data_IF_779071398626
#
_entry.id   IF_779071398626
#
_cell.length_a   1.000
_cell.length_b   1.000
_cell.length_c   1.000
_cell.angle_alpha   90.00
_cell.angle_beta   90.00
_cell.angle_gamma   90.00
#
_symmetry.space_group_name_H-M   'P 1'
#
loop_
_entity.id
_entity.type
_entity.pdbx_description
1 polymer ?
#
# COMPACT_ATOMS: atom_id res chain seq x y z
N UNK A 1 -3.27 7.42 24.84
CA UNK A 1 -1.27 7.43 23.86
C UNK A 1 -1.31 9.57 24.10
N UNK A 2 0.04 9.93 24.84
CA UNK A 2 0.46 10.94 24.94
C UNK A 2 1.09 11.07 23.41
N UNK A 3 1.40 12.89 23.78
CA UNK A 3 2.45 13.42 22.36
C UNK A 3 3.98 13.18 22.60
N UNK A 4 4.58 12.79 23.31
CA UNK A 4 6.03 12.17 23.42
C UNK A 4 5.63 11.08 22.58
N UNK A 5 4.68 9.85 22.92
CA UNK A 5 4.50 8.58 22.12
C UNK A 5 4.41 8.82 20.34
N UNK A 6 3.30 9.71 20.09
CA UNK A 6 2.94 10.32 18.78
C UNK A 6 4.11 10.82 18.38
N UNK A 7 5.19 11.75 18.83
CA UNK A 7 6.07 11.99 18.26
C UNK A 7 7.04 10.90 17.65
N UNK A 8 7.43 10.50 18.34
CA UNK A 8 8.76 9.02 18.61
C UNK A 8 7.76 8.23 17.36
N UNK A 9 6.83 8.11 17.03
CA UNK A 9 6.35 7.35 16.22
C UNK A 9 6.31 7.80 14.95
N UNK A 10 6.28 9.60 14.91
CA UNK A 10 6.29 10.26 13.89
C UNK A 10 7.79 9.76 13.21
N UNK A 11 8.47 10.47 14.27
CA UNK A 11 10.27 10.01 13.66
C UNK A 11 10.01 8.77 12.61
N UNK A 12 9.95 7.68 13.45
CA UNK A 12 9.93 5.97 12.85
C UNK A 12 9.38 6.48 11.70
N UNK A 13 8.10 7.03 11.02
CA UNK A 13 7.80 7.58 9.88
C UNK A 13 8.70 8.13 8.97
N UNK A 14 9.63 8.63 9.31
CA UNK A 14 10.78 9.58 8.35
C UNK A 14 9.94 11.01 8.63
N UNK A 15 9.18 11.28 9.45
CA UNK A 15 8.86 12.77 9.47
C UNK A 15 9.53 13.59 10.30
N UNK A 16 9.65 14.82 9.70
CA UNK A 16 10.55 15.57 10.51
C UNK A 16 10.11 16.21 11.51
N UNK A 17 11.01 16.82 12.43
CA UNK A 17 10.50 18.05 13.80
C UNK A 17 9.53 19.00 13.55
N UNK A 18 10.12 19.92 12.55
CA UNK A 18 8.82 20.91 11.85
C UNK A 18 7.62 19.74 11.25
N UNK A 19 7.17 19.19 10.66
CA UNK A 19 6.11 18.81 10.61
C UNK A 19 5.18 17.98 11.91
N UNK A 20 6.29 17.49 12.55
CA UNK A 20 4.98 16.92 14.09
C UNK A 20 4.98 18.10 14.84
N UNK A 21 5.83 19.20 15.09
CA UNK A 21 5.12 20.36 15.57
C UNK A 21 4.26 20.93 14.75
N UNK A 22 4.13 20.78 13.71
CA UNK A 22 2.99 21.46 12.82
C UNK A 22 1.42 20.38 13.22
N UNK A 23 1.69 19.20 13.19
CA UNK A 23 0.38 18.63 13.94
C UNK A 23 0.60 19.04 15.81
N UNK A 24 1.19 19.37 16.09
CA UNK A 24 0.88 19.19 18.08
C UNK A 24 -0.22 20.38 17.90
N UNK A 25 -0.52 21.30 17.68
CA UNK A 25 -1.35 22.01 17.73
C UNK A 25 -2.91 21.48 17.47
N UNK A 26 -3.05 20.74 16.71
CA UNK A 26 -4.19 19.79 16.07
C UNK A 26 -4.41 18.68 17.41
N UNK A 27 -3.34 18.16 17.76
CA UNK A 27 -3.53 17.11 18.84
C UNK A 27 -3.67 17.51 19.61
N UNK A 28 -3.78 18.52 20.11
CA UNK A 28 -3.73 19.39 21.43
C UNK A 28 -5.94 19.10 21.69
N UNK A 29 -6.32 19.78 20.30
CA UNK A 29 -7.52 19.98 20.09
C UNK A 29 -8.22 18.56 20.44
N UNK A 30 -7.54 17.30 19.76
CA UNK A 30 -8.64 16.49 19.08
C UNK A 30 -8.94 15.69 20.03
N UNK A 31 -10.29 15.06 19.62
CA UNK A 31 -10.58 13.74 20.09
C UNK A 31 -9.91 12.62 20.81
N UNK A 32 -9.34 13.07 22.27
CA UNK A 32 -8.15 11.60 22.50
C UNK A 32 -9.22 10.05 22.65
N UNK A 33 -10.39 10.08 22.84
CA UNK A 33 -11.23 8.65 23.08
C UNK A 33 -11.05 8.66 21.59
N UNK A 34 -11.20 9.10 20.83
CA UNK A 34 -11.45 8.36 19.67
C UNK A 34 -10.40 7.95 19.22
N UNK A 35 -8.96 9.21 18.98
CA UNK A 35 -7.95 8.37 19.09
C UNK A 35 -7.58 7.55 18.86
N UNK A 36 -7.56 7.35 20.76
CA UNK A 36 -7.40 5.64 21.03
C UNK A 36 -7.86 4.57 20.69
N UNK A 37 -9.43 5.16 20.19
CA UNK A 37 -10.39 3.53 19.65
C UNK A 37 -9.36 3.53 18.50
N UNK A 38 -9.59 4.65 17.44
CA UNK A 38 -8.77 4.76 16.10
C UNK A 38 -7.71 3.72 16.26
N UNK A 39 -6.84 4.00 17.03
CA UNK A 39 -5.26 3.56 16.82
C UNK A 39 -5.52 1.78 17.16
N UNK A 40 -6.08 2.11 18.41
CA UNK A 40 -6.25 0.54 18.93
C UNK A 40 -7.42 -0.84 18.28
N UNK A 41 -8.24 0.39 17.26
CA UNK A 41 -9.01 -0.49 16.24
C UNK A 41 -8.20 -0.32 14.69
N UNK A 42 -7.15 0.18 14.45
CA UNK A 42 -6.70 0.65 13.28
C UNK A 42 -6.49 -1.09 11.84
N UNK A 43 -6.19 -1.81 12.50
CA UNK A 43 -6.27 -3.45 11.50
C UNK A 43 -7.89 -3.55 11.30
N UNK A 44 -8.62 -3.49 12.72
CA UNK A 44 -10.30 -4.07 11.98
C UNK A 44 -11.21 -3.07 13.08
N UNK A 45 -12.49 -2.99 12.24
CA UNK A 45 -12.99 -2.09 12.68
C UNK A 45 -12.69 -0.57 12.84
N UNK A 46 -11.85 0.19 12.11
CA UNK A 46 -11.98 1.35 12.15
C UNK A 46 -12.97 2.24 11.79
N UNK A 47 -12.78 3.38 13.16
CA UNK A 47 -14.49 4.38 13.11
C UNK A 47 -14.24 5.38 11.88
N UNK A 48 -14.25 4.82 10.57
CA UNK A 48 -13.90 6.24 9.66
C UNK A 48 -15.14 7.01 9.14
N UNK A 49 -16.15 6.66 9.40
CA UNK A 49 -17.52 7.34 9.22
C UNK A 49 -18.05 8.41 10.71
N UNK A 50 -17.38 7.73 11.77
CA UNK A 50 -17.13 8.67 12.93
C UNK A 50 -16.25 9.69 13.02
N UNK A 51 -14.93 8.90 12.48
CA UNK A 51 -13.78 10.27 12.13
C UNK A 51 -14.52 11.66 11.01
N UNK A 52 -15.27 11.02 10.14
CA UNK A 52 -15.66 11.79 8.86
C UNK A 52 -16.65 12.90 9.57
N UNK A 53 -17.72 12.46 10.39
CA UNK A 53 -18.60 13.19 10.97
C UNK A 53 -17.90 14.21 12.21
N UNK A 54 -17.13 13.58 12.93
CA UNK A 54 -16.50 14.63 13.90
C UNK A 54 -15.45 15.79 13.54
N UNK A 55 -15.03 15.55 12.17
CA UNK A 55 -14.11 16.35 11.46
C UNK A 55 -14.41 16.98 9.87
N UNK A 56 -15.66 17.44 10.23
CA UNK A 56 -16.20 17.68 8.41
C UNK A 56 -15.15 18.28 7.74
N UNK A 57 -14.26 18.99 8.03
CA UNK A 57 -13.34 19.75 7.07
C UNK A 57 -12.00 18.69 7.07
N UNK A 58 -12.02 18.77 5.85
CA UNK A 58 -11.11 17.85 5.16
C UNK A 58 -9.57 17.94 5.46
N UNK A 59 -9.01 19.21 6.18
CA UNK A 59 -7.71 19.41 6.93
C UNK A 59 -7.61 18.99 8.15
N UNK A 60 -8.80 18.71 8.65
CA UNK A 60 -9.06 18.36 9.99
C UNK A 60 -9.13 16.87 10.33
N UNK A 61 -9.76 15.91 9.02
CA UNK A 61 -10.03 14.69 8.66
C UNK A 61 -8.67 14.49 8.58
N UNK A 62 -7.66 15.01 7.54
CA UNK A 62 -6.37 14.09 7.14
C UNK A 62 -5.50 14.42 8.60
N UNK A 63 -5.49 15.53 9.42
CA UNK A 63 -4.39 15.54 10.40
C UNK A 63 -4.56 14.50 11.45
N UNK A 64 -6.28 14.41 12.01
CA UNK A 64 -6.98 12.88 12.22
C UNK A 64 -6.05 12.15 11.85
N UNK A 65 -6.42 11.67 10.48
CA UNK A 65 -6.02 10.45 9.89
C UNK A 65 -4.46 10.41 10.05
N UNK A 66 -3.86 11.15 10.32
CA UNK A 66 -2.25 11.40 10.63
C UNK A 66 -1.98 10.98 12.39
N UNK A 67 -2.84 11.57 12.98
CA UNK A 67 -2.92 10.80 14.47
C UNK A 67 -3.05 9.48 14.54
N UNK A 68 -3.85 8.47 13.94
CA UNK A 68 -4.04 7.34 13.83
C UNK A 68 -3.01 6.44 12.99
N UNK A 69 -2.50 7.05 11.85
CA UNK A 69 -1.54 6.26 11.34
C UNK A 69 -0.13 6.33 12.61
N UNK A 70 -0.13 7.25 13.40
CA UNK A 70 1.34 7.69 14.76
C UNK A 70 0.70 6.48 15.57
N UNK A 71 -0.45 6.42 15.90
CA UNK A 71 -1.16 5.68 16.88
C UNK A 71 -0.92 4.46 17.02
N UNK A 72 -0.95 4.06 15.20
CA UNK A 72 -1.39 1.99 14.80
C UNK A 72 0.66 1.69 14.88
N UNK A 73 1.64 2.64 14.81
CA UNK A 73 2.85 2.18 14.48
C UNK A 73 2.96 0.98 15.57
N UNK A 74 2.58 0.80 16.43
CA UNK A 74 2.93 -0.14 17.30
C UNK A 74 2.88 -1.98 16.84
N UNK A 75 1.25 -1.44 16.39
CA UNK A 75 0.50 -2.41 15.43
C UNK A 75 1.90 -3.38 14.41
N UNK A 76 1.97 -2.22 13.91
CA UNK A 76 2.90 -2.67 12.54
C UNK A 76 3.81 -3.27 13.23
N UNK A 77 4.66 -2.69 13.93
CA UNK A 77 6.04 -3.47 14.28
C UNK A 77 6.12 -4.64 15.31
N UNK A 78 4.57 -4.85 16.04
CA UNK A 78 4.59 -6.06 16.30
C UNK A 78 4.26 -6.52 15.49
N UNK A 79 3.15 -7.11 14.42
CA UNK A 79 2.83 -7.68 13.10
C UNK A 79 4.33 -7.94 12.62
N UNK A 80 5.07 -7.24 12.17
CA UNK A 80 6.41 -7.51 11.64
C UNK A 80 6.94 -8.57 12.06
N UNK A 81 7.42 -7.86 13.39
CA UNK A 81 8.16 -8.84 14.36
C UNK A 81 7.45 -10.18 14.73
N UNK A 82 6.26 -10.32 14.92
CA UNK A 82 5.79 -11.60 15.23
C UNK A 82 5.46 -12.75 13.78
N UNK A 83 6.10 -12.04 12.57
CA UNK A 83 5.73 -13.06 11.63
C UNK A 83 7.52 -12.77 10.78
N UNK A 84 8.69 -12.26 11.61
CA UNK A 84 9.89 -12.32 11.40
C UNK A 84 10.54 -11.64 9.98
N UNK A 85 9.30 -10.78 9.59
CA UNK A 85 9.83 -9.98 8.63
C UNK A 85 10.81 -8.82 8.19
N UNK A 86 11.76 -8.73 7.36
CA UNK A 86 12.98 -8.03 7.52
C UNK A 86 12.60 -6.60 7.99
N UNK A 87 13.44 -5.75 8.82
CA UNK A 87 13.41 -4.75 8.83
C UNK A 87 13.35 -3.65 8.09
N UNK A 88 13.90 -3.52 7.15
CA UNK A 88 14.10 -3.35 5.68
C UNK A 88 12.15 -2.91 5.37
N UNK A 89 11.67 -3.88 5.75
CA UNK A 89 9.94 -3.69 5.35
C UNK A 89 9.49 -3.09 5.83
N UNK A 90 9.75 -2.63 7.40
CA UNK A 90 9.36 -1.73 8.20
C UNK A 90 9.84 -0.42 7.50
N UNK A 91 11.09 -0.05 7.19
CA UNK A 91 11.46 0.97 6.74
C UNK A 91 11.25 1.55 5.22
N UNK A 92 10.67 0.85 4.40
CA UNK A 92 9.86 0.72 2.97
C UNK A 92 8.61 1.24 3.17
N UNK A 93 7.79 0.66 4.02
CA UNK A 93 6.55 1.44 5.00
C UNK A 93 6.33 2.87 4.94
N UNK A 94 7.69 2.93 5.55
CA UNK A 94 7.89 4.01 6.71
C UNK A 94 8.01 5.29 5.63
N UNK A 95 8.73 4.71 4.72
CA UNK A 95 8.92 5.89 3.54
C UNK A 95 7.77 6.31 2.29
N UNK A 96 6.81 4.96 2.28
CA UNK A 96 5.66 5.19 1.85
C UNK A 96 4.72 6.04 2.52
N UNK A 97 4.73 6.00 3.91
CA UNK A 97 3.92 6.90 4.62
C UNK A 97 4.54 8.47 4.54
N UNK A 98 5.80 8.60 4.95
CA UNK A 98 6.22 9.99 4.60
C UNK A 98 5.44 10.52 3.12
N UNK A 99 6.03 10.03 1.99
CA UNK A 99 5.61 10.18 0.89
C UNK A 99 4.01 10.65 0.50
N UNK A 100 3.31 10.06 1.05
CA UNK A 100 1.75 10.08 1.37
C UNK A 100 1.44 11.56 2.06
N UNK A 101 1.73 11.69 3.79
CA UNK A 101 2.21 12.73 3.96
C UNK A 101 2.66 13.90 3.01
N UNK A 102 3.11 14.13 2.37
CA UNK A 102 3.64 15.00 1.49
C UNK A 102 2.95 15.36 0.11
N UNK A 103 1.71 14.34 -0.09
CA UNK A 103 1.19 14.58 -1.14
C UNK A 103 -0.22 15.33 0.04
N UNK A 104 -0.17 15.15 1.03
CA UNK A 104 -1.55 15.49 1.99
C UNK A 104 -1.39 17.25 1.67
N UNK A 105 -0.04 17.76 2.10
CA UNK A 105 0.34 18.95 2.25
C UNK A 105 0.63 19.30 0.83
N UNK A 106 0.79 19.24 0.12
CA UNK A 106 0.80 19.44 -1.52
C UNK A 106 -0.84 19.71 -1.83
N UNK A 107 -1.60 18.55 -1.40
CA UNK A 107 -3.06 18.34 -2.22
C UNK A 107 -4.11 19.74 -1.38
N UNK A 108 -3.72 19.58 -0.01
CA UNK A 108 -4.84 19.90 1.23
C UNK A 108 -3.73 20.97 1.86
N UNK A 109 -2.67 21.65 1.51
CA UNK A 109 -1.90 22.72 2.04
C UNK A 109 -1.77 22.35 3.48
N UNK A 110 -2.16 21.38 4.18
CA UNK A 110 -1.57 21.01 5.63
C UNK A 110 -1.07 19.78 5.54
N UNK A 111 -0.05 19.25 6.87
CA UNK A 111 0.67 18.27 7.52
C UNK A 111 -0.68 16.79 7.60
N UNK A 112 -0.66 15.75 7.18
CA UNK A 112 -2.22 15.08 7.38
C UNK A 112 -1.94 13.78 6.61
N UNK A 113 -2.67 13.13 6.72
CA UNK A 113 -2.92 11.32 6.02
C UNK A 113 -4.16 11.29 5.58
N UNK A 114 -4.45 11.72 4.24
CA UNK A 114 -6.12 11.35 3.83
C UNK A 114 -7.02 10.30 4.07
N UNK A 115 -8.04 10.36 4.74
CA UNK A 115 -8.62 9.19 5.29
C UNK A 115 -9.09 8.01 4.10
N UNK A 116 -8.89 8.58 3.04
CA UNK A 116 -9.31 7.66 1.72
C UNK A 116 -7.72 6.64 1.39
N UNK A 117 -6.62 7.21 1.48
CA UNK A 117 -5.65 5.99 2.08
C UNK A 117 -5.32 5.17 3.19
N UNK A 118 -6.01 5.81 3.85
CA UNK A 118 -5.93 4.29 5.23
C UNK A 118 -6.38 3.28 5.22
N UNK A 119 -7.69 2.59 4.33
CA UNK A 119 -7.63 1.27 3.67
C UNK A 119 -6.22 0.46 2.98
N UNK A 120 -5.78 1.16 2.21
CA UNK A 120 -4.70 0.59 1.42
C UNK A 120 -3.19 0.46 2.68
N UNK A 121 -3.48 1.92 3.61
CA UNK A 121 -2.31 1.71 4.57
C UNK A 121 -2.41 0.32 5.73
N UNK A 122 -3.62 0.04 5.70
CA UNK A 122 -4.19 -0.77 7.03
C UNK A 122 -3.57 -1.91 6.17
N UNK A 123 -3.73 -2.11 4.64
CA UNK A 123 -3.58 -3.51 4.37
C UNK A 123 -1.86 -3.83 4.40
N UNK A 124 -1.17 -2.98 4.20
CA UNK A 124 0.60 -2.82 4.50
C UNK A 124 0.39 -3.03 6.16
N UNK A 125 -0.31 -2.47 7.27
CA UNK A 125 -0.04 -2.99 8.19
C UNK A 125 -0.35 -4.11 8.96
N UNK A 126 -1.77 -4.79 8.22
CA UNK A 126 -1.63 -5.95 8.62
C UNK A 126 -0.72 -7.44 7.58
N UNK A 127 0.21 -7.09 6.76
CA UNK A 127 1.03 -7.68 5.62
C UNK A 127 0.08 -8.30 4.31
N UNK A 128 -0.94 -7.36 4.17
CA UNK A 128 -1.66 -7.73 2.55
C UNK A 128 -0.86 -7.76 1.75
N UNK A 129 -0.73 -6.15 1.81
CA UNK A 129 0.50 -5.16 1.01
C UNK A 129 1.74 -5.20 1.31
N UNK A 130 2.72 -5.43 0.86
CA UNK A 130 4.18 -5.52 1.14
C UNK A 130 4.90 -4.77 0.42
N UNK A 131 5.64 -3.67 1.00
CA UNK A 131 6.56 -3.15 0.11
C UNK A 131 7.99 -3.65 0.07
N UNK A 132 8.40 -2.98 -1.11
CA UNK A 132 9.58 -3.80 -1.71
C UNK A 132 10.58 -2.83 -2.23
N UNK A 133 11.28 -2.00 -1.59
CA UNK A 133 11.88 -0.97 -2.22
C UNK A 133 10.79 -0.19 -3.52
N UNK A 134 10.66 0.07 -4.56
CA UNK A 134 9.91 0.74 -5.40
C UNK A 134 8.64 0.40 -5.60
N UNK A 135 8.39 -1.47 -5.19
CA UNK A 135 7.26 -1.74 -5.81
C UNK A 135 6.21 -2.16 -4.14
N UNK A 136 5.62 -2.41 -4.91
CA UNK A 136 4.01 -3.20 -3.51
C UNK A 136 3.70 -4.42 -4.22
N UNK A 137 3.43 -5.14 -3.25
CA UNK A 137 2.71 -6.35 -3.90
C UNK A 137 1.83 -6.90 -2.64
N UNK A 138 1.20 -7.85 -3.20
CA UNK A 138 -0.09 -8.08 -2.59
C UNK A 138 -0.41 -9.50 -3.61
N UNK A 139 -0.81 -10.57 -2.18
CA UNK A 139 -1.15 -12.16 -2.97
C UNK A 139 -2.32 -11.85 -3.53
N UNK A 140 -2.86 -12.31 -5.19
CA UNK A 140 -4.11 -12.23 -5.22
C UNK A 140 -5.06 -13.67 -5.90
N UNK A 141 -5.99 -14.33 -5.71
CA UNK A 141 -6.47 -15.35 -6.01
C UNK A 141 -6.87 -15.33 -7.48
N UNK A 142 -7.03 -14.30 -8.02
CA UNK A 142 -7.58 -14.18 -9.10
C UNK A 142 -7.30 -13.01 -10.06
N UNK A 143 -6.90 -13.24 -11.61
CA UNK A 143 -6.78 -12.14 -12.36
C UNK A 143 -8.26 -11.04 -12.44
N UNK A 144 -8.15 -9.94 -12.51
CA UNK A 144 -9.10 -8.75 -11.78
C UNK A 144 -10.33 -9.25 -12.57
N UNK A 145 -10.24 -10.33 -13.37
CA UNK A 145 -11.84 -10.26 -14.22
C UNK A 145 -12.04 -11.93 -14.43
N UNK A 146 -13.30 -12.11 -14.32
CA UNK A 146 -13.46 -13.74 -14.17
C UNK A 146 -13.46 -13.89 -16.01
N UNK A 147 -14.09 -12.80 -16.47
CA UNK A 147 -14.18 -12.76 -17.82
C UNK A 147 -13.16 -13.10 -18.87
N UNK A 148 -11.66 -13.22 -18.35
CA UNK A 148 -10.92 -13.03 -19.57
C UNK A 148 -9.70 -14.29 -18.60
N UNK A 149 -8.75 -14.41 -19.92
CA UNK A 149 -8.19 -15.34 -19.13
C UNK A 149 -6.88 -15.01 -20.49
N UNK A 150 -5.49 -15.51 -20.18
CA UNK A 150 -4.07 -14.99 -20.76
C UNK A 150 -3.90 -16.47 -21.59
N UNK A 151 -3.48 -15.98 -22.74
CA UNK A 151 -3.17 -17.36 -23.60
C UNK A 151 -1.92 -16.87 -24.17
N UNK A 152 -1.11 -18.04 -24.50
CA UNK A 152 0.25 -18.42 -25.27
C UNK A 152 0.05 -18.12 -26.73
N UNK A 153 0.67 -17.16 -27.34
CA UNK A 153 0.53 -17.49 -28.77
C UNK A 153 2.25 -16.95 -29.26
N UNK A 154 2.95 -18.17 -29.29
CA UNK A 154 4.26 -18.20 -29.66
C UNK A 154 5.39 -17.96 -28.14
N UNK A 155 6.01 -16.66 -28.13
CA UNK A 155 6.47 -16.24 -27.23
C UNK A 155 5.65 -15.15 -26.77
N UNK A 156 4.83 -14.72 -27.12
CA UNK A 156 3.55 -13.66 -26.20
C UNK A 156 2.49 -14.20 -25.52
N UNK A 157 2.25 -13.72 -25.05
CA UNK A 157 1.02 -13.37 -24.17
C UNK A 157 -0.28 -12.40 -24.32
N UNK A 158 -1.29 -13.06 -24.42
CA UNK A 158 -2.22 -12.34 -25.03
C UNK A 158 -3.81 -12.68 -23.97
N UNK A 159 -4.40 -11.40 -23.94
CA UNK A 159 -5.62 -11.32 -23.06
C UNK A 159 -6.79 -11.16 -23.09
N UNK A 160 -7.48 -12.57 -24.14
CA UNK A 160 -8.93 -12.59 -24.69
C UNK A 160 -9.86 -13.39 -23.60
N UNK A 161 -11.01 -13.03 -24.39
CA UNK A 161 -11.97 -13.56 -23.67
C UNK A 161 -11.93 -14.55 -23.20
N UNK A 162 -12.59 -15.03 -21.83
CA UNK A 162 -12.62 -16.50 -21.03
C UNK A 162 -13.74 -17.30 -22.10
N UNK A 163 -13.93 -18.38 -22.45
CA UNK A 163 -14.38 -19.49 -23.22
C UNK A 163 -14.70 -18.40 -24.73
N UNK A 164 -14.11 -17.76 -25.50
CA UNK A 164 -13.95 -17.44 -26.43
C UNK A 164 -13.43 -18.25 -27.95
N UNK A 165 -14.43 -18.42 -28.77
CA UNK A 165 -14.63 -19.59 -29.73
C UNK A 165 -13.55 -19.87 -30.26
N UNK A 166 -12.63 -19.18 -30.43
CA UNK A 166 -11.64 -18.64 -31.56
C UNK A 166 -9.91 -18.79 -30.55
N UNK A 167 -10.55 -18.78 -29.09
CA UNK A 167 -9.14 -19.29 -28.38
C UNK A 167 -8.25 -19.97 -28.49
N UNK A 168 -7.26 -20.41 -27.94
CA UNK A 168 -6.29 -21.47 -27.98
C UNK A 168 -7.08 -22.45 -27.10
N UNK A 169 -7.33 -23.72 -27.06
CA UNK A 169 -8.03 -24.80 -26.19
C UNK A 169 -7.67 -24.97 -24.42
N UNK A 170 -6.26 -24.02 -24.26
CA UNK A 170 -5.92 -23.79 -22.88
C UNK A 170 -5.50 -22.71 -22.84
N UNK A 171 -5.82 -22.12 -21.18
CA UNK A 171 -5.15 -20.63 -20.88
C UNK A 171 -3.67 -20.77 -20.70
N UNK A 172 -2.90 -20.03 -20.56
CA UNK A 172 -1.47 -19.76 -20.08
C UNK A 172 -1.61 -19.63 -18.39
N UNK A 173 -2.44 -18.64 -17.99
CA UNK A 173 -3.47 -18.25 -17.01
C UNK A 173 -4.79 -18.25 -17.20
N UNK A 174 -5.47 -18.60 -15.94
CA UNK A 174 -6.91 -18.37 -15.90
C UNK A 174 -7.01 -17.63 -14.98
N UNK A 175 -8.44 -16.97 -14.71
CA UNK A 175 -8.89 -15.63 -13.78
C UNK A 175 -9.18 -16.69 -11.94
N UNK A 176 -8.61 -18.02 -12.00
CA UNK A 176 -8.55 -19.34 -10.88
C UNK A 176 -7.17 -19.34 -10.31
N UNK A 177 -6.38 -18.96 -11.45
CA UNK A 177 -4.58 -18.95 -10.72
C UNK A 177 -4.64 -18.44 -9.94
N UNK A 178 -3.52 -18.45 -8.69
CA UNK A 178 -2.93 -17.82 -7.78
C UNK A 178 -1.78 -16.69 -8.16
N UNK A 179 -1.95 -15.53 -8.44
CA UNK A 179 -0.99 -14.13 -9.13
C UNK A 179 -0.39 -13.76 -7.65
N UNK A 180 0.49 -12.73 -7.89
CA UNK A 180 1.15 -11.99 -6.95
C UNK A 180 0.95 -10.18 -8.05
N UNK A 181 0.05 -9.67 -7.47
CA UNK A 181 -0.01 -8.71 -7.80
C UNK A 181 0.38 -7.35 -7.45
N UNK A 182 1.36 -7.24 -8.53
CA UNK A 182 1.90 -5.89 -8.15
C UNK A 182 1.56 -4.34 -8.29
N UNK A 183 2.09 -3.75 -7.67
CA UNK A 183 1.20 -2.37 -7.63
C UNK A 183 2.58 -1.33 -7.52
N UNK A 184 2.23 -0.10 -8.07
CA UNK A 184 3.26 1.01 -8.36
C UNK A 184 3.01 2.11 -7.43
N UNK A 185 3.36 2.30 -6.28
CA UNK A 185 3.38 3.51 -5.60
C UNK A 185 4.12 4.67 -6.24
N UNK A 186 3.90 5.76 -5.36
CA UNK A 186 3.62 6.88 -5.73
C UNK A 186 5.32 7.49 -5.61
N UNK A 187 6.38 6.61 -5.38
CA UNK A 187 7.39 6.84 -4.61
C UNK A 187 8.84 7.30 -5.44
N UNK A 188 8.48 8.57 -6.25
CA UNK A 188 9.03 9.07 -7.16
C UNK A 188 9.80 8.12 -8.21
N UNK A 189 10.56 8.21 -9.21
CA UNK A 189 10.98 7.84 -10.51
C UNK A 189 10.66 5.85 -10.65
N UNK A 190 10.71 5.82 -11.97
CA UNK A 190 10.20 4.24 -12.15
C UNK A 190 11.59 3.60 -12.78
N UNK A 191 12.83 3.42 -11.97
CA UNK A 191 13.74 3.06 -12.55
C UNK A 191 13.93 1.92 -13.01
N UNK A 192 14.13 1.25 -13.94
CA UNK A 192 14.16 -0.42 -14.28
C UNK A 192 15.09 -1.31 -13.37
N UNK A 193 16.05 -0.45 -12.63
CA UNK A 193 17.12 -1.42 -12.08
C UNK A 193 16.46 -1.47 -10.33
N UNK A 194 15.21 -0.64 -10.15
CA UNK A 194 14.65 -0.72 -8.58
C UNK A 194 13.93 -1.31 -8.77
N UNK A 195 12.97 -1.31 -9.75
CA UNK A 195 12.51 -2.15 -10.59
C UNK A 195 12.29 -3.94 -10.29
N UNK A 196 13.63 -4.17 -10.79
CA UNK A 196 14.19 -5.28 -10.75
C UNK A 196 14.41 -6.17 -9.60
N UNK A 197 14.91 -5.37 -9.18
CA UNK A 197 15.73 -5.76 -6.83
C UNK A 197 13.99 -5.53 -6.38
N UNK A 198 13.37 -4.71 -6.31
CA UNK A 198 12.13 -5.12 -5.91
C UNK A 198 11.11 -6.76 -6.26
N UNK A 199 11.28 -6.48 -7.90
CA UNK A 199 10.90 -7.88 -7.93
C UNK A 199 11.46 -9.12 -7.36
N UNK A 200 13.05 -8.92 -7.14
CA UNK A 200 13.96 -10.06 -7.09
C UNK A 200 13.26 -10.44 -5.63
N UNK A 201 13.62 -9.18 -4.39
CA UNK A 201 13.22 -9.06 -2.85
C UNK A 201 11.51 -10.02 -2.72
N UNK A 202 10.49 -9.62 -3.54
CA UNK A 202 9.31 -10.40 -3.48
C UNK A 202 9.38 -11.50 -3.71
N UNK A 203 10.08 -12.26 -4.52
CA UNK A 203 10.29 -13.66 -4.65
C UNK A 203 10.69 -14.69 -3.89
N UNK A 204 12.13 -13.65 -3.44
CA UNK A 204 12.91 -14.24 -2.64
C UNK A 204 12.11 -14.26 -0.99
N UNK A 205 11.10 -13.44 -0.54
CA UNK A 205 10.08 -13.30 0.30
C UNK A 205 8.96 -14.00 0.06
N UNK A 206 8.60 -14.39 -0.95
CA UNK A 206 7.46 -15.43 -0.72
C UNK A 206 7.97 -17.04 -0.81
N UNK A 207 9.48 -17.18 -1.19
CA UNK A 207 9.60 -18.35 -1.26
C UNK A 207 9.98 -18.63 0.59
N UNK A 208 10.43 -17.32 1.02
CA UNK A 208 10.83 -18.00 2.60
C UNK A 208 9.74 -17.97 3.63
N UNK A 209 9.01 -17.00 3.38
CA UNK A 209 7.71 -17.07 4.07
C UNK A 209 6.41 -16.98 4.08
N UNK A 210 5.94 -17.46 2.57
CA UNK A 210 4.87 -18.39 2.21
C UNK A 210 5.01 -19.35 1.04
N UNK A 211 6.08 -20.09 1.33
CA UNK A 211 6.24 -21.21 0.33
C UNK A 211 5.18 -22.19 -0.23
N UNK A 212 4.04 -22.42 0.80
CA UNK A 212 3.02 -22.58 -0.31
C UNK A 212 1.94 -21.97 -0.61
N UNK A 213 2.07 -21.33 -1.01
CA UNK A 213 1.78 -19.65 -2.01
C UNK A 213 2.15 -20.21 -3.35
N UNK A 214 1.62 -21.13 -4.00
CA UNK A 214 2.29 -21.81 -5.22
C UNK A 214 1.58 -20.80 -6.33
N UNK A 215 1.97 -19.64 -6.62
CA UNK A 215 1.94 -18.65 -7.48
C UNK A 215 2.17 -19.00 -9.17
N UNK A 216 1.54 -18.96 -10.48
CA UNK A 216 1.45 -18.66 -11.43
C UNK A 216 2.28 -17.58 -12.56
N UNK A 217 1.56 -16.48 -11.40
CA UNK A 217 2.62 -15.25 -12.56
C UNK A 217 2.52 -14.05 -11.26
N UNK A 218 2.97 -13.36 -11.33
CA UNK A 218 3.41 -11.99 -10.84
C UNK A 218 2.65 -11.24 -11.98
N UNK A 219 1.47 -10.25 -11.75
CA UNK A 219 0.86 -9.71 -12.61
C UNK A 219 0.87 -8.04 -11.68
N UNK A 220 0.80 -6.89 -13.12
CA UNK A 220 0.53 -5.49 -12.86
C UNK A 220 -0.32 -4.70 -13.21
N UNK A 221 -1.47 -4.03 -12.86
CA UNK A 221 -3.05 -3.42 -13.70
C UNK A 221 -2.08 -2.21 -12.85
N UNK A 222 -1.70 -1.61 -13.94
CA UNK A 222 -1.26 0.27 -14.27
C UNK A 222 -1.76 0.67 -15.78
N UNK A 223 -2.23 1.96 -15.13
CA UNK A 223 -2.45 2.93 -16.62
C UNK A 223 -0.95 2.92 -17.09
N UNK A 224 0.00 3.16 -16.30
CA UNK A 224 1.45 3.29 -16.60
C UNK A 224 1.76 2.64 -18.02
N UNK A 225 1.17 1.58 -17.96
CA UNK A 225 1.32 -0.09 -19.04
C UNK A 225 0.91 0.14 -19.86
N UNK A 226 -0.27 1.12 -19.86
CA UNK A 226 -1.09 1.69 -20.89
C UNK A 226 -0.08 1.36 -22.72
N UNK A 227 -0.83 0.46 -23.42
CA UNK A 227 0.00 0.73 -24.68
C UNK A 227 0.41 1.84 -25.57
N UNK A 228 -1.14 2.96 -25.47
CA UNK A 228 -1.39 4.07 -25.78
C UNK A 228 -0.36 5.34 -25.47
N UNK A 229 0.11 4.90 -24.12
CA UNK A 229 1.07 5.42 -23.19
C UNK A 229 2.41 5.66 -23.45
N UNK A 230 2.75 4.14 -23.64
CA UNK A 230 4.19 4.15 -24.52
C UNK A 230 5.23 4.67 -25.38
N UNK A 231 4.15 5.37 -26.36
CA UNK A 231 4.32 6.67 -27.47
C UNK A 231 4.94 7.80 -26.87
N UNK A 232 4.34 7.95 -25.52
CA UNK A 232 4.18 9.44 -25.14
C UNK A 232 5.28 9.43 -23.73
N UNK A 233 5.91 7.98 -23.45
CA UNK A 233 6.95 8.49 -22.01
C UNK A 233 8.38 8.28 -22.71
N UNK A 234 8.17 7.84 -24.03
CA UNK A 234 9.52 7.50 -24.50
C UNK A 234 10.14 5.97 -24.44
N UNK A 235 10.98 5.08 -24.92
CA UNK A 235 11.76 4.11 -24.60
C UNK A 235 12.29 3.72 -23.16
#
# INVERSE_FOLDING_TARGET
MDWPQLYENGCRFHLTDDELLELRPFYERADKVLLERAGATFLDGFPQAEIEQRYPDAQDQARFGLLCVLAARPLLETHYREHGYPEQMLDDISADTAAKVQTAKRDLHCIGFPLKNLSWTRSCFRGDVKQFGRLQCSSCIHLFNPKISVYRKGEDLTILPFGGKNNPPSPALSWQDKCINLHIPALGPLKKRDCIESIRQMTDHFAEFQPDYDYRAVVCYSWILDPVLRGLLGP
#
